data_IF_123971687254
#
_entry.id   IF_123971687254
#
_cell.length_a   1.000
_cell.length_b   1.000
_cell.length_c   1.000
_cell.angle_alpha   90.00
_cell.angle_beta   90.00
_cell.angle_gamma   90.00
#
_symmetry.space_group_name_H-M   'P 1'
#
loop_
_entity.id
_entity.type
_entity.pdbx_description
1 polymer ?
#
# COMPACT_ATOMS: atom_id res chain seq x y z
N UNK A 1 -1.30 33.09 53.93
CA UNK A 1 -1.46 34.76 54.00
C UNK A 1 -1.40 34.74 52.12
N UNK A 2 -2.57 35.58 51.72
CA UNK A 2 -3.43 36.64 52.10
C UNK A 2 -2.06 38.00 51.54
N UNK A 3 -2.35 38.95 50.73
CA UNK A 3 -3.60 39.51 49.85
C UNK A 3 -2.71 40.05 48.96
N UNK A 4 -3.36 40.93 47.42
CA UNK A 4 -5.35 41.12 47.38
C UNK A 4 -5.00 41.07 45.85
N UNK A 5 -6.06 41.16 45.39
CA UNK A 5 -7.36 41.45 44.33
C UNK A 5 -7.26 42.74 43.49
N UNK A 6 -7.78 43.10 42.81
CA UNK A 6 -7.93 44.24 42.38
C UNK A 6 -8.64 44.29 40.86
N UNK A 7 -9.76 43.51 40.45
CA UNK A 7 -10.39 44.26 38.98
C UNK A 7 -11.44 45.04 39.76
N UNK A 8 -12.05 46.05 38.80
CA UNK A 8 -13.03 46.78 38.29
C UNK A 8 -14.09 46.86 37.76
N UNK A 9 -15.19 46.95 37.33
CA UNK A 9 -16.53 46.72 37.09
C UNK A 9 -17.10 47.84 36.04
N UNK A 10 -17.46 47.43 34.79
CA UNK A 10 -18.50 47.36 34.24
C UNK A 10 -19.27 49.44 33.93
N UNK A 11 -19.44 49.32 32.80
CA UNK A 11 -20.67 49.95 32.87
C UNK A 11 -21.06 52.06 32.53
N UNK A 12 -21.53 52.16 30.96
CA UNK A 12 -22.68 53.55 30.90
C UNK A 12 -21.50 54.79 30.80
N UNK A 13 -22.45 55.41 29.34
CA UNK A 13 -22.54 56.76 29.21
C UNK A 13 -22.00 57.28 27.78
N UNK A 14 -22.50 57.19 26.77
CA UNK A 14 -22.58 58.43 25.77
C UNK A 14 -21.56 59.52 25.23
N UNK A 15 -22.58 59.49 23.87
CA UNK A 15 -22.10 60.89 22.82
C UNK A 15 -20.94 61.55 22.81
N UNK A 16 -20.05 61.67 21.91
CA UNK A 16 -20.19 62.69 20.67
C UNK A 16 -18.66 62.93 19.66
N UNK A 17 -19.22 62.86 18.24
CA UNK A 17 -18.41 63.26 17.36
C UNK A 17 -17.41 64.19 17.45
N UNK A 18 -16.17 63.98 17.05
CA UNK A 18 -14.97 65.30 16.65
C UNK A 18 -14.40 64.27 15.05
N UNK A 19 -14.51 65.18 13.98
CA UNK A 19 -14.20 64.31 12.86
C UNK A 19 -14.40 64.90 11.40
N UNK A 20 -13.80 66.29 11.40
CA UNK A 20 -13.42 67.28 10.37
C UNK A 20 -14.34 66.98 8.88
N UNK A 21 -14.74 67.34 7.97
CA UNK A 21 -15.12 68.90 7.57
C UNK A 21 -14.11 68.58 5.81
N UNK A 22 -14.68 68.81 4.83
CA UNK A 22 -15.94 69.55 4.53
C UNK A 22 -16.13 69.30 3.37
N UNK A 23 -17.38 69.21 3.46
CA UNK A 23 -18.38 69.17 1.51
C UNK A 23 -17.81 69.09 0.31
N UNK A 24 -18.61 68.20 -0.54
CA UNK A 24 -18.92 68.69 -1.89
C UNK A 24 -20.33 67.81 -2.05
N UNK A 25 -20.89 68.85 -2.66
CA UNK A 25 -22.66 68.46 -2.52
C UNK A 25 -23.09 68.25 -4.38
N UNK A 26 -23.47 67.20 -4.88
CA UNK A 26 -24.36 67.21 -5.64
C UNK A 26 -25.27 65.67 -5.13
N UNK A 27 -26.50 66.20 -5.68
CA UNK A 27 -27.66 64.66 -4.91
C UNK A 27 -28.31 64.25 -6.04
N UNK A 28 -28.01 63.18 -6.98
CA UNK A 28 -28.54 62.62 -7.69
C UNK A 28 -28.94 61.12 -7.83
N UNK A 29 -29.10 60.18 -8.67
CA UNK A 29 -30.29 58.95 -7.70
C UNK A 29 -29.65 57.68 -7.69
N UNK A 30 -29.80 57.39 -6.60
CA UNK A 30 -30.33 56.18 -6.52
C UNK A 30 -31.45 55.60 -7.33
N UNK A 31 -31.11 54.55 -8.87
CA UNK A 31 -31.80 54.08 -9.70
C UNK A 31 -31.14 53.34 -10.22
N UNK A 32 -32.20 51.97 -10.67
CA UNK A 32 -31.60 50.85 -11.66
C UNK A 32 -30.40 49.99 -11.10
N UNK A 33 -29.13 50.34 -10.96
CA UNK A 33 -28.10 49.59 -11.30
C UNK A 33 -28.16 48.72 -10.03
N UNK A 34 -28.23 49.55 -8.64
CA UNK A 34 -27.95 49.24 -7.32
C UNK A 34 -28.77 48.07 -6.74
N UNK A 35 -30.32 48.13 -7.50
CA UNK A 35 -31.40 47.52 -6.97
C UNK A 35 -31.07 46.36 -8.29
N UNK A 36 -30.57 46.51 -9.29
CA UNK A 36 -30.30 45.24 -10.60
C UNK A 36 -29.01 44.10 -9.91
N UNK A 37 -28.24 45.11 -9.63
CA UNK A 37 -27.33 44.34 -9.20
C UNK A 37 -27.58 43.51 -7.71
N UNK A 38 -28.55 44.03 -6.65
CA UNK A 38 -29.30 43.23 -6.36
C UNK A 38 -29.94 42.38 -6.32
N UNK A 39 -30.80 42.75 -7.68
CA UNK A 39 -31.65 41.36 -8.23
C UNK A 39 -31.22 40.60 -8.74
N UNK A 40 -30.36 40.48 -9.34
CA UNK A 40 -29.17 39.74 -9.72
C UNK A 40 -28.78 38.82 -9.12
N UNK A 41 -28.37 39.53 -7.94
CA UNK A 41 -27.71 38.32 -6.71
C UNK A 41 -28.86 37.74 -6.30
N UNK A 42 -30.05 38.12 -5.70
CA UNK A 42 -31.08 37.67 -5.22
C UNK A 42 -32.01 36.59 -6.01
N UNK A 43 -31.29 36.95 -6.98
CA UNK A 43 -32.09 36.13 -8.38
C UNK A 43 -31.43 34.61 -8.28
N UNK A 44 -29.96 35.21 -8.56
CA UNK A 44 -28.81 33.90 -8.65
C UNK A 44 -29.24 32.98 -7.31
N UNK A 45 -29.38 33.23 -5.88
CA UNK A 45 -29.39 32.79 -5.08
C UNK A 45 -30.93 31.95 -4.83
N UNK A 46 -31.60 32.81 -5.95
CA UNK A 46 -33.01 31.94 -6.01
C UNK A 46 -32.42 30.38 -7.07
N UNK A 47 -31.90 30.98 -8.39
CA UNK A 47 -31.45 29.89 -8.96
C UNK A 47 -30.92 28.95 -8.33
N UNK A 48 -29.74 28.95 -7.42
CA UNK A 48 -29.05 28.22 -6.35
C UNK A 48 -30.20 27.24 -5.21
N UNK A 49 -31.46 28.12 -4.87
CA UNK A 49 -32.53 27.42 -4.65
C UNK A 49 -33.11 26.73 -4.84
N UNK A 50 -33.04 27.04 -6.48
CA UNK A 50 -34.13 25.76 -7.38
C UNK A 50 -33.12 24.76 -8.10
N UNK A 51 -31.88 24.90 -8.04
CA UNK A 51 -31.39 23.86 -8.47
C UNK A 51 -31.82 22.36 -7.28
N UNK A 52 -32.77 21.15 -7.91
CA UNK A 52 -33.37 20.28 -7.13
C UNK A 52 -31.61 19.60 -6.32
N UNK A 53 -31.95 19.22 -4.72
CA UNK A 53 -31.21 18.46 -4.64
C UNK A 53 -30.28 17.02 -5.40
N UNK A 54 -29.58 17.33 -5.45
CA UNK A 54 -28.63 15.85 -6.15
C UNK A 54 -28.68 14.80 -5.37
N UNK A 55 -28.73 14.81 -4.21
CA UNK A 55 -29.14 13.66 -2.99
C UNK A 55 -30.07 13.13 -3.16
N UNK A 56 -31.35 14.21 -3.57
CA UNK A 56 -32.81 13.87 -3.28
C UNK A 56 -32.94 12.43 -4.34
N UNK A 57 -33.95 11.56 -3.47
CA UNK A 57 -34.68 10.28 -4.69
C UNK A 57 -35.33 11.28 -5.49
N UNK A 58 -35.45 11.02 -6.34
CA UNK A 58 -36.58 11.11 -7.53
C UNK A 58 -37.57 10.47 -7.25
N UNK A 59 -38.68 11.31 -7.68
CA UNK A 59 -40.15 10.79 -7.11
C UNK A 59 -40.81 9.66 -7.99
N UNK A 60 -41.32 8.92 -7.96
CA UNK A 60 -42.09 8.04 -8.61
C UNK A 60 -40.87 7.02 -9.81
N UNK A 61 -39.91 6.74 -9.41
CA UNK A 61 -38.45 6.66 -10.16
C UNK A 61 -38.58 5.08 -10.36
N UNK A 62 -38.52 4.66 -11.81
CA UNK A 62 -37.97 3.40 -12.40
C UNK A 62 -36.68 2.93 -12.09
N UNK A 63 -36.62 1.46 -12.29
CA UNK A 63 -35.28 1.36 -12.38
C UNK A 63 -34.06 1.81 -12.85
N UNK A 64 -34.43 2.19 -14.63
CA UNK A 64 -33.55 2.96 -14.99
C UNK A 64 -33.18 4.28 -14.16
N UNK A 65 -34.12 4.72 -13.92
CA UNK A 65 -33.93 6.09 -13.09
C UNK A 65 -33.33 5.95 -11.86
N UNK A 66 -33.23 5.03 -11.06
CA UNK A 66 -32.89 4.71 -9.37
C UNK A 66 -31.20 4.28 -10.17
N UNK A 67 -30.82 3.71 -11.03
CA UNK A 67 -29.40 2.99 -11.52
C UNK A 67 -28.83 4.38 -12.20
N UNK A 68 -29.68 5.62 -12.70
CA UNK A 68 -28.94 6.65 -13.03
C UNK A 68 -28.64 7.55 -12.03
N UNK A 69 -29.72 7.58 -10.89
CA UNK A 69 -29.44 8.40 -9.66
C UNK A 69 -28.22 7.92 -8.70
N UNK A 70 -28.31 6.83 -8.44
CA UNK A 70 -26.68 5.72 -7.86
C UNK A 70 -25.21 6.25 -8.35
N UNK A 71 -25.81 6.43 -9.75
CA UNK A 71 -24.45 6.92 -10.43
C UNK A 71 -24.06 8.08 -10.96
N UNK A 72 -25.43 9.38 -11.01
CA UNK A 72 -25.08 10.30 -10.27
C UNK A 72 -24.23 10.84 -8.80
N UNK A 73 -25.00 10.20 -8.12
CA UNK A 73 -24.52 10.46 -6.51
C UNK A 73 -23.25 9.99 -6.09
N UNK A 74 -23.30 9.07 -6.59
CA UNK A 74 -21.55 8.67 -6.85
C UNK A 74 -20.52 9.25 -7.23
N UNK A 75 -20.86 10.27 -8.73
CA UNK A 75 -20.20 11.20 -9.04
C UNK A 75 -20.30 12.55 -8.23
N UNK A 76 -21.07 13.10 -7.24
CA UNK A 76 -20.81 14.21 -6.26
C UNK A 76 -20.04 13.64 -4.98
N UNK A 77 -19.78 12.41 -4.83
CA UNK A 77 -18.76 11.95 -3.44
C UNK A 77 -17.73 13.01 -3.22
N UNK A 78 -17.63 14.37 -3.28
CA UNK A 78 -16.98 15.21 -3.13
C UNK A 78 -15.68 14.79 -1.92
N UNK A 79 -14.85 15.73 -1.73
CA UNK A 79 -13.31 15.81 -1.03
C UNK A 79 -13.68 15.99 0.27
N UNK A 80 -14.46 15.91 0.88
CA UNK A 80 -14.94 16.24 2.57
C UNK A 80 -15.67 14.77 2.81
N UNK A 81 -15.38 14.33 4.32
CA UNK A 81 -16.43 13.66 4.54
C UNK A 81 -17.34 13.67 4.81
N UNK A 82 -17.91 15.11 5.33
CA UNK A 82 -19.34 15.41 4.91
C UNK A 82 -20.30 14.99 3.59
N UNK A 83 -19.89 15.27 2.56
CA UNK A 83 -19.98 15.10 1.23
C UNK A 83 -19.70 13.71 0.50
N UNK A 84 -19.24 13.19 0.98
CA UNK A 84 -18.93 11.35 1.09
C UNK A 84 -20.03 10.73 2.36
N UNK A 85 -19.96 11.04 3.08
CA UNK A 85 -21.00 10.73 4.07
C UNK A 85 -22.26 10.54 3.25
N UNK A 86 -22.76 12.35 2.38
CA UNK A 86 -24.52 12.09 2.22
C UNK A 86 -24.62 11.61 0.98
N UNK A 87 -23.11 11.66 0.36
CA UNK A 87 -23.39 10.73 -0.84
C UNK A 87 -23.48 9.11 -0.96
N UNK A 88 -23.10 8.24 0.13
CA UNK A 88 -23.29 7.04 0.72
C UNK A 88 -24.33 6.85 1.22
N UNK A 89 -25.14 7.97 1.76
CA UNK A 89 -26.57 8.11 2.52
C UNK A 89 -27.56 7.39 1.21
N UNK A 90 -27.94 8.55 0.28
CA UNK A 90 -28.30 8.76 -0.50
C UNK A 90 -28.67 7.39 -1.93
N UNK A 91 -26.98 7.22 -1.91
CA UNK A 91 -26.95 5.19 -2.54
C UNK A 91 -27.93 4.41 -1.97
N UNK A 92 -27.99 4.69 -0.45
CA UNK A 92 -28.65 3.40 0.50
C UNK A 92 -29.98 4.20 -0.16
N UNK A 93 -30.46 4.74 0.00
CA UNK A 93 -31.41 5.23 -0.21
C UNK A 93 -32.37 4.58 -1.56
N UNK A 94 -31.52 4.85 -2.49
CA UNK A 94 -31.77 4.58 -3.94
C UNK A 94 -32.21 2.95 -4.24
N UNK A 95 -31.10 2.54 -3.93
CA UNK A 95 -31.10 1.04 -3.64
C UNK A 95 -32.05 0.51 -2.64
N UNK A 96 -32.35 1.09 -1.71
CA UNK A 96 -33.68 0.40 -0.84
C UNK A 96 -34.59 0.49 -1.67
N UNK A 97 -35.07 1.92 -2.45
CA UNK A 97 -36.23 2.32 -3.37
C UNK A 97 -35.70 1.15 -4.76
N UNK A 98 -34.80 0.50 -5.09
CA UNK A 98 -34.46 -0.57 -6.19
C UNK A 98 -35.35 -1.99 -5.92
N UNK A 99 -34.68 -2.32 -4.57
CA UNK A 99 -35.63 -3.08 -3.89
C UNK A 99 -37.28 -3.17 -3.29
N UNK A 100 -37.50 -2.74 -3.81
CA UNK A 100 -39.21 -2.38 -3.78
C UNK A 100 -40.24 -2.28 -4.58
N UNK A 101 -39.09 -2.38 -6.25
CA UNK A 101 -39.80 -2.96 -7.45
C UNK A 101 -40.13 -4.57 -7.56
N UNK A 102 -41.86 -4.25 -7.63
CA UNK A 102 -41.78 -5.61 -7.93
C UNK A 102 -41.25 -5.88 -9.48
N UNK A 103 -41.00 -5.31 -10.03
CA UNK A 103 -40.64 -5.83 -11.79
C UNK A 103 -39.59 -4.87 -12.09
N UNK A 104 -38.45 -5.02 -10.82
CA UNK A 104 -36.98 -4.32 -11.09
C UNK A 104 -35.83 -5.52 -11.62
N UNK A 105 -35.37 -5.24 -13.24
CA UNK A 105 -34.68 -5.95 -13.72
C UNK A 105 -33.47 -6.26 -12.63
N UNK A 106 -33.40 -8.14 -12.59
CA UNK A 106 -32.41 -8.33 -11.74
C UNK A 106 -31.02 -7.82 -11.83
N UNK A 107 -30.26 -7.53 -12.59
CA UNK A 107 -29.30 -6.79 -12.97
C UNK A 107 -29.04 -5.46 -12.66
N UNK A 108 -30.22 -4.83 -12.44
CA UNK A 108 -29.69 -3.30 -12.27
C UNK A 108 -30.00 -3.87 -10.39
N UNK A 109 -30.88 -4.69 -10.12
CA UNK A 109 -31.07 -4.92 -8.47
C UNK A 109 -29.97 -5.61 -8.47
N UNK A 110 -29.51 -6.39 -8.92
CA UNK A 110 -27.65 -6.49 -8.39
C UNK A 110 -27.04 -5.55 -8.50
N UNK A 111 -26.81 -4.94 -9.53
CA UNK A 111 -25.94 -3.12 -9.48
C UNK A 111 -26.44 -2.61 -8.30
N UNK A 112 -27.15 -2.26 -7.86
CA UNK A 112 -27.71 -1.38 -6.54
C UNK A 112 -27.36 -2.19 -5.34
N UNK A 113 -27.51 -3.65 -5.20
CA UNK A 113 -27.08 -4.54 -3.86
C UNK A 113 -25.68 -4.16 -3.80
N UNK A 114 -24.89 -4.23 -5.11
CA UNK A 114 -23.36 -4.06 -4.53
C UNK A 114 -22.91 -2.73 -3.91
N UNK A 115 -23.59 -1.64 -4.54
CA UNK A 115 -23.91 -0.19 -4.72
C UNK A 115 -24.49 0.36 -2.77
N UNK A 116 -25.10 -0.26 -2.28
CA UNK A 116 -25.54 -0.74 -1.02
C UNK A 116 -24.77 -0.85 -0.52
N UNK A 117 -24.17 -2.21 -0.78
CA UNK A 117 -22.83 -2.91 0.67
C UNK A 117 -21.69 -1.69 0.79
N UNK A 118 -21.57 -1.39 -1.06
CA UNK A 118 -19.81 -0.63 -0.54
C UNK A 118 -20.32 0.98 0.11
N UNK A 119 -21.63 1.16 -0.37
CA UNK A 119 -22.01 2.61 0.76
C UNK A 119 -21.62 2.33 2.07
N UNK A 120 -22.70 1.12 2.92
CA UNK A 120 -22.59 0.89 3.89
C UNK A 120 -21.40 0.86 4.49
N UNK A 121 -20.86 -0.35 4.07
CA UNK A 121 -19.33 -0.75 4.29
C UNK A 121 -18.58 0.54 4.57
N UNK A 122 -18.98 1.64 3.64
CA UNK A 122 -17.82 2.56 3.81
C UNK A 122 -18.55 3.73 5.37
N UNK A 123 -19.56 3.74 5.37
CA UNK A 123 -20.16 4.34 6.43
C UNK A 123 -20.04 3.66 8.08
N UNK A 124 -20.19 2.07 8.33
CA UNK A 124 -19.56 1.42 8.97
C UNK A 124 -18.29 1.65 10.21
N UNK A 125 -17.45 2.71 8.56
CA UNK A 125 -15.98 2.94 9.49
C UNK A 125 -16.35 4.21 10.33
N UNK A 126 -17.62 4.78 10.49
CA UNK A 126 -17.79 6.14 10.92
C UNK A 126 -18.75 5.76 11.96
N UNK A 127 -19.92 5.30 11.74
CA UNK A 127 -21.37 5.08 12.30
C UNK A 127 -21.56 3.84 12.61
N UNK A 128 -21.82 2.96 14.09
CA UNK A 128 -22.09 1.80 14.51
C UNK A 128 -23.12 1.25 13.61
N UNK A 129 -24.25 1.87 13.85
CA UNK A 129 -25.69 1.44 13.10
C UNK A 129 -24.89 0.45 11.50
N UNK A 130 -24.95 1.54 10.80
CA UNK A 130 -24.29 0.93 9.68
C UNK A 130 -23.53 0.02 9.59
N UNK A 131 -23.00 -0.07 10.30
CA UNK A 131 -22.38 -2.06 10.19
C UNK A 131 -23.44 -2.97 10.59
N UNK A 132 -24.38 -2.82 11.70
CA UNK A 132 -25.64 -3.30 11.83
C UNK A 132 -26.27 -3.51 10.82
N UNK A 133 -26.89 -2.59 9.67
CA UNK A 133 -27.38 -2.40 8.44
C UNK A 133 -26.93 -3.40 7.68
N UNK A 134 -25.83 -3.22 7.95
CA UNK A 134 -24.20 -4.20 7.05
C UNK A 134 -24.59 -5.32 6.82
N UNK A 135 -24.97 -6.02 8.46
CA UNK A 135 -25.08 -7.06 8.58
C UNK A 135 -26.09 -7.78 8.76
N UNK A 136 -27.35 -7.16 8.92
CA UNK A 136 -28.68 -7.53 8.45
C UNK A 136 -28.62 -7.36 7.05
N UNK A 137 -28.45 -6.34 5.86
CA UNK A 137 -28.58 -6.75 4.47
C UNK A 137 -27.98 -8.09 4.13
N UNK A 138 -26.41 -8.50 4.33
CA UNK A 138 -25.67 -9.78 3.85
C UNK A 138 -26.90 -11.08 4.60
N UNK A 139 -27.28 -10.98 5.83
CA UNK A 139 -28.13 -12.12 6.10
C UNK A 139 -29.62 -12.39 5.40
N UNK A 140 -29.77 -10.98 4.80
CA UNK A 140 -31.04 -11.22 3.54
C UNK A 140 -30.51 -11.64 2.71
N UNK A 141 -29.26 -11.50 2.43
CA UNK A 141 -29.28 -12.07 0.95
C UNK A 141 -28.75 -13.03 0.82
N UNK A 142 -28.34 -13.63 1.67
CA UNK A 142 -27.94 -15.43 2.34
C UNK A 142 -28.61 -16.27 2.26
N UNK A 143 -29.70 -15.76 2.78
CA UNK A 143 -31.14 -16.72 2.92
C UNK A 143 -31.86 -16.17 1.27
N UNK A 144 -31.90 -15.15 0.60
CA UNK A 144 -32.94 -15.09 -0.74
C UNK A 144 -32.75 -16.21 -1.86
N UNK A 145 -34.05 -16.59 -2.86
CA UNK A 145 -34.23 -17.72 -3.47
C UNK A 145 -33.19 -17.74 -4.91
N UNK A 146 -32.46 -16.70 -4.87
CA UNK A 146 -31.36 -16.31 -6.09
C UNK A 146 -29.83 -16.48 -5.29
N UNK A 147 -29.53 -17.52 -6.17
CA UNK A 147 -27.95 -17.69 -5.93
C UNK A 147 -27.17 -16.68 -6.09
N UNK A 148 -27.20 -15.61 -7.04
CA UNK A 148 -26.38 -14.60 -7.28
C UNK A 148 -26.71 -13.61 -6.00
N UNK A 149 -27.62 -13.63 -5.36
CA UNK A 149 -27.40 -12.46 -4.21
C UNK A 149 -27.46 -13.08 -2.96
N UNK A 150 -27.38 -14.86 -2.82
CA UNK A 150 -26.14 -15.53 -1.72
C UNK A 150 -25.15 -15.35 -2.11
N UNK A 151 -24.25 -15.91 -3.39
CA UNK A 151 -23.17 -15.57 -3.65
C UNK A 151 -22.17 -14.40 -3.37
N UNK A 152 -23.06 -13.07 -3.56
CA UNK A 152 -22.98 -11.94 -2.99
C UNK A 152 -22.66 -11.54 -1.59
N UNK A 153 -23.87 -12.30 -0.89
CA UNK A 153 -23.88 -12.41 0.25
C UNK A 153 -22.37 -12.62 0.84
N UNK A 154 -22.09 -13.81 0.40
CA UNK A 154 -21.03 -14.95 0.82
C UNK A 154 -19.85 -13.85 0.93
N UNK A 155 -19.85 -13.80 -0.43
CA UNK A 155 -18.30 -12.39 -0.70
C UNK A 155 -18.16 -11.75 -0.53
N UNK A 156 -19.17 -10.67 -0.53
CA UNK A 156 -18.78 -9.70 0.58
C UNK A 156 -18.72 -9.68 2.14
N UNK A 157 -19.68 -10.50 2.41
CA UNK A 157 -19.57 -10.88 4.35
C UNK A 157 -18.27 -11.17 4.17
N UNK A 158 -17.44 -11.92 3.60
CA UNK A 158 -16.10 -12.54 3.41
C UNK A 158 -14.62 -11.51 3.43
N UNK A 159 -15.60 -10.68 2.21
CA UNK A 159 -14.49 -9.13 2.38
C UNK A 159 -14.67 -8.74 3.63
N UNK A 160 -15.69 -8.60 4.18
CA UNK A 160 -15.30 -7.55 5.59
C UNK A 160 -14.77 -8.21 7.14
N UNK A 161 -15.47 -9.69 6.76
CA UNK A 161 -14.31 -10.04 7.75
C UNK A 161 -12.87 -10.34 7.42
N UNK A 162 -12.61 -10.27 6.40
CA UNK A 162 -11.10 -10.30 6.17
C UNK A 162 -10.34 -9.26 6.11
N UNK A 163 -10.76 -8.17 5.96
CA UNK A 163 -10.48 -6.65 6.30
C UNK A 163 -10.23 -6.56 7.81
N UNK A 164 -10.97 -7.21 8.73
CA UNK A 164 -10.30 -7.48 10.39
C UNK A 164 -9.17 -8.17 10.83
N UNK A 165 -8.21 -9.58 9.82
CA UNK A 165 -7.35 -9.74 9.79
C UNK A 165 -6.14 -9.89 10.72
N UNK A 166 -5.94 -8.17 10.14
CA UNK A 166 -4.68 -7.76 10.72
C UNK A 166 -4.72 -7.55 12.32
N UNK A 167 -5.74 -7.52 12.80
CA UNK A 167 -6.17 -7.54 14.29
C UNK A 167 -6.90 -8.79 15.08
N UNK A 168 -7.09 -9.67 13.83
CA UNK A 168 -7.47 -11.29 14.79
C UNK A 168 -6.86 -12.13 15.32
N UNK A 169 -6.89 -13.00 15.85
CA UNK A 169 -6.20 -13.91 16.49
C UNK A 169 -5.69 -15.14 15.73
N UNK A 170 -4.69 -15.72 16.02
CA UNK A 170 -4.35 -16.73 15.19
C UNK A 170 -5.54 -17.66 14.26
N UNK A 171 -5.85 -17.94 15.70
CA UNK A 171 -7.37 -18.93 15.31
C UNK A 171 -8.25 -18.64 14.51
N UNK A 172 -8.78 -17.13 14.66
CA UNK A 172 -9.90 -16.45 13.59
C UNK A 172 -9.18 -16.49 12.57
N UNK A 173 -7.84 -16.14 12.38
CA UNK A 173 -6.87 -15.95 11.09
C UNK A 173 -7.50 -16.91 10.55
N UNK A 174 -6.72 -18.46 11.08
CA UNK A 174 -6.87 -19.61 10.58
C UNK A 174 -8.62 -19.69 10.04
N UNK A 175 -9.44 -19.89 10.88
CA UNK A 175 -10.62 -20.10 10.32
C UNK A 175 -11.21 -19.17 8.90
N UNK A 176 -10.90 -18.01 8.79
CA UNK A 176 -10.64 -17.34 7.29
C UNK A 176 -10.11 -18.07 6.70
N UNK A 177 -9.07 -18.86 6.25
CA UNK A 177 -8.25 -19.78 5.60
C UNK A 177 -8.84 -20.97 5.18
N UNK A 178 -9.34 -21.47 6.12
CA UNK A 178 -10.13 -22.67 6.26
C UNK A 178 -11.65 -22.25 5.77
N UNK A 179 -12.15 -21.12 5.18
CA UNK A 179 -13.67 -20.72 4.56
C UNK A 179 -12.97 -20.21 3.31
N UNK A 180 -11.82 -19.33 3.11
CA UNK A 180 -11.46 -19.34 1.71
C UNK A 180 -11.37 -20.30 0.94
N UNK A 181 -9.94 -21.56 1.58
CA UNK A 181 -10.46 -23.00 1.00
C UNK A 181 -11.55 -23.70 0.55
N UNK A 182 -12.55 -23.53 2.13
CA UNK A 182 -13.80 -24.61 1.03
C UNK A 182 -14.42 -23.48 0.22
N UNK A 183 -14.29 -22.06 -0.03
CA UNK A 183 -14.86 -21.36 -1.22
C UNK A 183 -13.82 -21.70 -2.99
N UNK A 184 -12.84 -21.65 -2.40
CA UNK A 184 -12.26 -22.53 -3.32
C UNK A 184 -12.19 -24.04 -4.12
N UNK A 185 -12.48 -24.82 -3.17
CA UNK A 185 -12.57 -26.25 -3.26
C UNK A 185 -14.25 -26.65 -3.94
N UNK A 186 -14.63 -25.35 -3.98
CA UNK A 186 -16.36 -25.58 -4.38
C UNK A 186 -16.00 -24.95 -5.29
N UNK A 187 -15.68 -24.67 -6.25
CA UNK A 187 -15.31 -23.72 -7.32
C UNK A 187 -14.06 -23.51 -8.33
N UNK A 188 -13.76 -22.50 -8.19
CA UNK A 188 -12.20 -22.51 -9.18
C UNK A 188 -10.86 -20.77 -8.30
N UNK A 189 -9.85 -21.28 -8.32
CA UNK A 189 -9.20 -20.28 -8.08
C UNK A 189 -8.80 -19.23 -9.30
N UNK A 190 -10.12 -18.56 -9.52
CA UNK A 190 -10.38 -17.42 -9.99
C UNK A 190 -9.84 -15.60 -9.97
N UNK A 191 -10.12 -14.70 -10.13
CA UNK A 191 -9.74 -13.24 -10.22
C UNK A 191 -10.24 -13.10 -8.76
N UNK A 192 -11.91 -13.36 -8.14
CA UNK A 192 -11.84 -13.07 -6.85
C UNK A 192 -11.69 -13.69 -6.39
N UNK A 193 -11.38 -15.20 -5.92
CA UNK A 193 -10.82 -16.07 -5.12
C UNK A 193 -9.36 -15.59 -5.22
N UNK A 194 -8.67 -14.92 -5.57
CA UNK A 194 -7.21 -14.47 -5.58
C UNK A 194 -7.63 -13.44 -5.15
N UNK A 195 -8.31 -12.33 -5.05
CA UNK A 195 -8.59 -11.08 -4.53
C UNK A 195 -8.74 -11.71 -3.70
N UNK A 196 -9.93 -12.01 -2.79
CA UNK A 196 -10.36 -12.64 -1.50
C UNK A 196 -8.42 -13.08 -0.83
N UNK A 197 -8.33 -13.82 -1.36
CA UNK A 197 -7.17 -14.85 -0.44
C UNK A 197 -5.79 -13.84 -0.39
N UNK A 198 -5.55 -13.29 -1.81
CA UNK A 198 -4.07 -12.23 -1.15
C UNK A 198 -4.76 -10.85 -0.29
N UNK A 199 -5.57 -10.46 0.08
CA UNK A 199 -6.08 -9.61 1.13
C UNK A 199 -5.87 -9.85 2.23
N UNK A 200 -6.78 -11.40 2.50
CA UNK A 200 -6.42 -12.50 3.69
C UNK A 200 -4.60 -12.50 3.85
N UNK A 201 -4.07 -12.72 2.76
CA UNK A 201 -2.86 -13.55 3.17
C UNK A 201 -1.76 -11.80 3.64
N UNK A 202 -2.06 -10.97 2.98
CA UNK A 202 -1.56 -9.74 3.07
C UNK A 202 -2.04 -9.22 4.68
N UNK A 203 -3.37 -9.33 5.16
CA UNK A 203 -3.46 -8.86 6.11
C UNK A 203 -2.84 -9.44 7.44
N UNK A 204 -2.93 -11.06 7.03
CA UNK A 204 -2.24 -12.24 8.16
C UNK A 204 -0.71 -11.42 8.25
N UNK A 205 -0.10 -11.11 7.09
CA UNK A 205 1.48 -11.18 6.91
C UNK A 205 1.35 -9.46 7.46
N UNK A 206 0.50 -8.76 8.02
CA UNK A 206 0.67 -7.41 8.44
C UNK A 206 0.37 -7.86 9.69
N UNK A 207 0.57 -8.57 10.80
CA UNK A 207 0.44 -8.97 11.72
C UNK A 207 1.57 -9.80 12.58
N UNK A 208 1.50 -10.50 13.72
CA UNK A 208 2.75 -11.00 14.25
C UNK A 208 2.44 -12.42 13.57
N UNK A 209 1.26 -12.89 13.08
CA UNK A 209 1.82 -14.46 12.65
C UNK A 209 2.44 -14.80 11.52
N UNK A 210 3.60 -14.23 10.85
CA UNK A 210 4.46 -14.60 9.64
C UNK A 210 4.23 -15.92 9.33
N UNK A 211 4.46 -16.97 10.10
CA UNK A 211 4.96 -18.49 9.60
C UNK A 211 2.87 -18.84 9.23
N UNK A 212 2.08 -18.15 9.96
CA UNK A 212 0.65 -18.65 9.37
C UNK A 212 0.64 -17.95 7.84
N UNK A 213 1.22 -16.89 7.47
CA UNK A 213 0.84 -15.82 6.60
C UNK A 213 2.09 -16.63 5.43
N UNK A 214 3.07 -17.46 5.57
CA UNK A 214 4.09 -17.67 4.64
C UNK A 214 2.95 -19.18 4.29
N UNK A 215 2.49 -19.80 5.02
CA UNK A 215 1.73 -21.00 5.02
C UNK A 215 0.45 -20.78 4.03
N UNK A 216 0.00 -20.08 4.34
CA UNK A 216 -1.16 -19.55 3.19
C UNK A 216 -0.81 -18.86 2.21
N UNK A 217 0.27 -18.53 1.63
CA UNK A 217 1.09 -17.69 0.67
C UNK A 217 1.69 -19.04 -0.18
N UNK A 218 2.12 -20.22 0.77
CA UNK A 218 2.57 -21.59 0.06
C UNK A 218 1.26 -22.16 -0.68
N UNK A 219 0.14 -22.06 0.12
CA UNK A 219 -1.35 -22.68 -0.18
C UNK A 219 -1.90 -21.94 -1.29
N UNK A 220 -1.77 -20.94 -1.00
CA UNK A 220 -2.06 -19.94 -2.46
C UNK A 220 -1.37 -20.16 -3.98
N UNK A 221 -0.22 -20.09 -3.58
CA UNK A 221 1.12 -20.93 -4.72
C UNK A 221 0.40 -22.11 -5.66
N UNK A 222 0.30 -22.75 -4.79
CA UNK A 222 -0.79 -24.36 -5.08
C UNK A 222 -1.71 -24.17 -6.27
N UNK A 223 -3.18 -23.90 -4.89
CA UNK A 223 -4.41 -22.97 -5.96
C UNK A 223 -3.73 -21.75 -7.11
N UNK A 224 -2.71 -21.53 -7.35
CA UNK A 224 -2.46 -20.22 -8.40
C UNK A 224 -1.65 -21.25 -9.74
N UNK A 225 -0.87 -22.18 -9.63
CA UNK A 225 -0.63 -23.47 -10.68
C UNK A 225 -1.68 -24.09 -11.08
N UNK A 226 -2.48 -24.61 -10.36
CA UNK A 226 -3.96 -25.05 -10.67
C UNK A 226 -4.63 -24.16 -11.58
N UNK A 227 -4.83 -22.51 -11.53
CA UNK A 227 -5.75 -21.66 -11.80
C UNK A 227 -5.61 -21.91 -13.38
N UNK A 228 -6.83 -21.32 -14.01
CA UNK A 228 -7.05 -21.28 -15.26
C UNK A 228 -6.53 -20.10 -15.96
N UNK A 229 -6.47 -19.05 -15.23
CA UNK A 229 -6.24 -17.84 -15.51
C UNK A 229 -4.46 -17.25 -15.68
N UNK A 230 -4.23 -17.48 -17.08
CA UNK A 230 -2.92 -17.53 -16.93
C UNK A 230 -1.89 -16.56 -16.42
N UNK A 231 -2.23 -15.00 -16.17
CA UNK A 231 -1.60 -14.25 -15.28
C UNK A 231 -2.28 -14.31 -13.86
N UNK A 232 -2.74 -15.48 -13.47
CA UNK A 232 -2.80 -15.92 -11.49
C UNK A 232 -1.58 -17.10 -11.94
N UNK A 233 -1.47 -18.26 -13.02
CA UNK A 233 -0.39 -18.74 -13.21
C UNK A 233 1.07 -18.53 -12.82
N UNK A 234 1.21 -17.42 -14.03
CA UNK A 234 2.27 -16.69 -14.15
C UNK A 234 3.11 -16.58 -12.83
N UNK A 235 2.58 -16.02 -11.86
CA UNK A 235 2.68 -15.30 -10.32
C UNK A 235 2.61 -16.25 -9.42
N UNK A 236 2.73 -17.71 -9.68
CA UNK A 236 2.71 -19.10 -8.80
C UNK A 236 3.93 -18.86 -8.17
N UNK A 237 4.84 -18.80 -8.81
CA UNK A 237 6.29 -18.92 -8.29
C UNK A 237 6.82 -17.69 -7.27
N UNK A 238 6.55 -16.42 -8.16
CA UNK A 238 6.92 -15.68 -7.05
C UNK A 238 5.84 -15.52 -5.82
N UNK A 239 4.96 -16.11 -5.72
CA UNK A 239 4.32 -15.90 -4.41
C UNK A 239 4.34 -17.30 -3.85
N UNK A 240 5.06 -18.23 -4.10
CA UNK A 240 5.84 -19.22 -2.85
C UNK A 240 6.95 -18.84 -2.81
N UNK A 241 7.74 -18.12 -3.63
CA UNK A 241 8.92 -16.95 -3.25
C UNK A 241 8.80 -16.01 -1.83
N UNK A 242 7.82 -15.26 -1.89
CA UNK A 242 7.37 -14.47 -0.86
C UNK A 242 7.17 -14.70 0.11
N UNK A 243 6.43 -16.16 0.29
CA UNK A 243 6.46 -17.07 1.69
C UNK A 243 7.53 -17.80 1.95
N UNK A 244 8.67 -18.28 1.15
CA UNK A 244 10.10 -18.58 1.49
C UNK A 244 11.00 -17.50 2.14
N UNK A 245 10.35 -16.30 1.71
CA UNK A 245 11.00 -14.98 2.14
C UNK A 245 10.63 -14.23 3.23
N UNK A 246 9.32 -14.62 3.69
CA UNK A 246 9.02 -14.13 5.16
C UNK A 246 9.29 -15.29 6.20
N UNK A 247 9.70 -16.63 5.73
CA UNK A 247 10.60 -16.89 6.60
C UNK A 247 12.18 -17.18 7.35
N UNK A 248 12.81 -16.02 6.00
CA UNK A 248 13.69 -16.19 5.98
C UNK A 248 14.83 -16.10 7.57
N UNK A 249 14.19 -14.73 8.39
CA UNK A 249 14.48 -14.15 9.40
C UNK A 249 14.81 -14.80 10.79
N UNK A 250 15.86 -15.62 10.93
CA UNK A 250 16.61 -16.82 11.74
C UNK A 250 17.09 -17.83 11.49
N UNK A 251 16.75 -18.02 10.16
CA UNK A 251 16.54 -18.95 9.28
C UNK A 251 18.40 -18.42 8.38
N UNK A 252 18.47 -19.16 7.57
CA UNK A 252 19.88 -19.89 6.20
C UNK A 252 19.28 -18.84 5.09
N UNK A 253 20.06 -18.19 4.57
CA UNK A 253 20.32 -17.92 3.14
C UNK A 253 20.74 -18.86 2.40
N UNK A 254 20.12 -18.92 0.81
CA UNK A 254 21.19 -19.46 -0.07
C UNK A 254 20.90 -18.87 -1.16
N UNK A 255 22.11 -18.59 -1.88
CA UNK A 255 22.56 -18.07 -3.28
C UNK A 255 22.94 -18.57 -4.23
N UNK A 256 22.15 -18.88 -5.71
CA UNK A 256 22.83 -19.48 -6.57
C UNK A 256 22.69 -18.98 -7.98
N UNK A 257 23.50 -18.28 -9.01
CA UNK A 257 23.84 -17.72 -9.54
C UNK A 257 24.84 -17.69 -10.73
N UNK A 258 25.29 -16.76 -11.74
CA UNK A 258 26.09 -16.30 -12.23
C UNK A 258 26.58 -14.84 -11.82
N UNK A 259 28.08 -14.57 -11.39
CA UNK A 259 28.31 -13.02 -11.43
C UNK A 259 28.16 -12.80 -13.36
N UNK A 260 28.68 -11.38 -13.10
CA UNK A 260 28.71 -10.60 -14.03
C UNK A 260 29.72 -10.95 -15.37
N UNK A 261 30.54 -11.62 -14.65
CA UNK A 261 31.76 -12.36 -15.33
C UNK A 261 31.27 -13.70 -16.45
N UNK A 262 29.91 -13.90 -15.44
CA UNK A 262 29.58 -15.28 -16.55
C UNK A 262 30.30 -16.65 -15.42
N UNK A 263 31.19 -16.49 -14.32
CA UNK A 263 31.29 -17.68 -13.88
C UNK A 263 30.33 -17.88 -12.57
N UNK A 264 30.05 -19.41 -12.29
CA UNK A 264 29.47 -19.86 -11.35
C UNK A 264 29.89 -18.71 -10.08
N UNK A 265 28.74 -18.48 -9.25
CA UNK A 265 28.70 -18.21 -8.08
C UNK A 265 29.14 -18.65 -7.12
N UNK A 266 29.78 -19.27 -5.87
CA UNK A 266 29.72 -19.76 -4.21
C UNK A 266 29.94 -18.95 -3.32
N UNK A 267 28.47 -19.43 -2.79
CA UNK A 267 27.99 -19.00 -1.83
C UNK A 267 28.63 -19.67 -0.55
N UNK A 268 29.38 -20.74 -0.79
CA UNK A 268 30.29 -20.98 0.47
C UNK A 268 31.42 -20.43 1.07
N UNK A 269 31.83 -19.53 -0.18
CA UNK A 269 32.80 -18.29 0.16
C UNK A 269 32.98 -16.93 1.25
N UNK A 270 31.43 -17.07 2.15
CA UNK A 270 31.01 -16.06 2.41
C UNK A 270 30.60 -16.20 3.82
N UNK A 271 30.96 -17.84 3.98
CA UNK A 271 30.54 -18.40 5.56
C UNK A 271 31.52 -18.23 6.57
N UNK A 272 30.68 -17.26 7.46
CA UNK A 272 31.95 -16.51 8.73
C UNK A 272 31.66 -15.65 8.06
N UNK A 273 31.13 -14.74 7.38
CA UNK A 273 31.00 -13.28 7.10
C UNK A 273 29.67 -12.84 7.44
N UNK A 274 29.36 -11.16 7.54
CA UNK A 274 28.29 -10.97 7.78
C UNK A 274 28.01 -9.99 6.29
N UNK A 275 26.73 -10.44 5.60
CA UNK A 275 26.70 -10.39 4.10
C UNK A 275 25.66 -9.33 4.09
N UNK A 276 25.64 -8.23 3.29
CA UNK A 276 24.31 -7.43 2.97
C UNK A 276 24.06 -8.04 1.29
N UNK A 277 23.10 -8.41 1.13
CA UNK A 277 22.19 -9.49 -0.04
C UNK A 277 21.22 -8.03 -0.86
N UNK A 278 21.94 -7.23 -1.40
CA UNK A 278 21.03 -5.78 -2.16
C UNK A 278 20.42 -6.46 -3.64
N UNK A 279 19.04 -6.30 -4.04
CA UNK A 279 19.10 -6.46 -4.88
C UNK A 279 18.20 -5.51 -5.75
N UNK A 280 18.77 -5.04 -6.48
CA UNK A 280 19.39 -3.94 -7.45
C UNK A 280 19.02 -3.74 -8.79
N UNK A 281 18.81 -2.38 -9.64
CA UNK A 281 19.46 -2.21 -10.84
C UNK A 281 19.81 -0.58 -11.12
N UNK A 282 20.27 -0.62 -12.08
CA UNK A 282 20.88 0.70 -12.86
C UNK A 282 19.90 1.74 -12.97
N UNK A 283 18.47 1.09 -13.04
CA UNK A 283 17.32 2.55 -13.11
C UNK A 283 17.00 2.61 -12.20
N UNK A 284 16.95 2.10 -11.15
CA UNK A 284 16.52 2.36 -9.57
C UNK A 284 16.98 3.24 -8.72
N UNK A 285 16.44 5.09 -8.94
CA UNK A 285 16.88 5.44 -8.05
C UNK A 285 17.27 5.24 -5.98
N UNK A 286 16.16 5.09 -6.08
CA UNK A 286 16.47 4.74 -4.47
C UNK A 286 17.34 3.72 -3.63
N UNK A 287 17.77 2.54 -5.21
CA UNK A 287 18.94 1.75 -4.62
C UNK A 287 20.22 2.35 -5.18
N UNK A 288 20.31 3.64 -5.82
CA UNK A 288 21.70 4.27 -6.06
C UNK A 288 21.99 4.92 -5.20
N UNK A 289 21.35 5.74 -4.60
CA UNK A 289 20.89 6.83 -3.22
C UNK A 289 21.52 6.38 -2.28
N UNK A 290 21.68 4.55 -1.80
CA UNK A 290 22.16 3.95 -1.24
C UNK A 290 23.57 3.64 -1.25
N UNK A 291 24.33 3.00 -2.68
CA UNK A 291 25.71 2.45 -3.51
C UNK A 291 26.80 3.91 -2.24
N UNK A 292 26.79 5.06 -1.90
CA UNK A 292 27.58 5.90 -1.34
C UNK A 292 27.70 5.14 -0.10
N UNK A 293 26.86 4.44 0.46
CA UNK A 293 26.39 4.17 2.37
C UNK A 293 27.15 2.67 2.27
N UNK A 294 26.70 1.73 1.28
CA UNK A 294 27.48 0.67 0.75
C UNK A 294 28.86 0.81 1.02
N UNK A 295 29.63 1.64 -0.37
CA UNK A 295 30.65 1.63 -0.63
C UNK A 295 31.67 2.18 1.05
N UNK A 296 30.86 2.83 2.05
CA UNK A 296 31.32 3.49 2.84
C UNK A 296 31.20 2.35 4.10
N UNK A 297 30.49 1.79 4.57
CA UNK A 297 30.38 0.60 5.17
C UNK A 297 31.14 -0.59 4.66
N UNK A 298 31.99 -1.15 3.00
CA UNK A 298 32.32 -2.16 3.20
C UNK A 298 34.34 -1.72 3.28
N UNK A 299 34.45 -0.20 2.64
CA UNK A 299 35.60 0.60 3.31
C UNK A 299 35.81 0.37 4.91
N UNK A 300 34.35 0.41 5.80
CA UNK A 300 34.71 0.50 7.14
C UNK A 300 34.76 -0.95 7.97
N UNK A 301 34.22 -2.51 7.32
CA UNK A 301 34.35 -3.70 7.76
C UNK A 301 34.50 -4.76 6.77
N UNK A 302 34.94 -4.88 5.74
CA UNK A 302 35.71 -5.67 4.71
C UNK A 302 36.61 -6.42 5.59
N UNK A 303 37.77 -5.54 6.39
CA UNK A 303 38.69 -6.61 7.10
C UNK A 303 38.24 -7.21 8.25
N UNK A 304 36.85 -6.57 8.87
CA UNK A 304 36.30 -7.04 9.68
C UNK A 304 35.20 -8.41 9.47
N UNK A 305 35.07 -8.49 8.27
CA UNK A 305 34.60 -9.76 7.77
C UNK A 305 33.17 -9.48 7.15
N UNK A 306 32.74 -7.79 6.83
CA UNK A 306 31.39 -7.83 6.05
C UNK A 306 32.01 -7.71 4.48
N UNK A 307 31.08 -8.16 3.82
CA UNK A 307 30.42 -8.62 2.34
C UNK A 307 29.46 -7.88 1.88
N UNK A 308 29.25 -8.00 0.58
CA UNK A 308 28.20 -7.37 -0.07
C UNK A 308 28.05 -8.44 -1.33
N UNK A 309 26.87 -8.92 -1.79
CA UNK A 309 26.41 -9.63 -2.92
C UNK A 309 25.30 -8.95 -3.51
N UNK A 310 25.57 -8.25 -4.44
CA UNK A 310 24.22 -7.59 -5.40
C UNK A 310 23.46 -8.80 -6.30
N UNK A 311 22.36 -8.53 -5.97
CA UNK A 311 21.31 -9.39 -7.09
C UNK A 311 20.64 -8.63 -8.26
N UNK A 312 21.46 -8.24 -9.03
CA UNK A 312 21.24 -7.10 -10.32
C UNK A 312 19.66 -7.73 -10.97
N UNK A 313 18.78 -6.48 -11.59
CA UNK A 313 17.48 -6.74 -12.10
C UNK A 313 17.59 -5.50 -13.11
N UNK A 314 18.13 -5.34 -13.77
CA UNK A 314 18.33 -4.62 -15.22
C UNK A 314 18.07 -5.96 -16.36
N UNK A 315 17.71 -5.48 -17.83
CA UNK A 315 17.15 -6.08 -18.72
C UNK A 315 18.52 -6.76 -19.30
N UNK A 316 19.68 -6.36 -19.66
CA UNK A 316 20.40 -6.55 -19.88
C UNK A 316 21.84 -6.64 -19.42
N UNK A 317 23.04 -7.48 -19.68
CA UNK A 317 24.58 -7.76 -18.94
C UNK A 317 24.97 -6.30 -19.25
N UNK A 318 25.13 -5.77 -20.30
CA UNK A 318 25.73 -4.27 -20.49
C UNK A 318 25.20 -3.12 -19.66
N UNK A 319 24.05 -2.91 -19.51
CA UNK A 319 23.21 -2.22 -18.70
C UNK A 319 24.13 -2.24 -17.33
N UNK A 320 24.05 -2.84 -16.81
CA UNK A 320 24.83 -4.06 -15.21
C UNK A 320 26.20 -3.44 -15.34
N UNK A 321 27.07 -4.06 -16.29
CA UNK A 321 28.49 -3.54 -16.50
C UNK A 321 28.69 -2.40 -16.19
N UNK A 322 28.19 -1.85 -17.34
CA UNK A 322 28.49 -0.37 -17.60
C UNK A 322 28.33 0.27 -16.55
N UNK A 323 27.17 0.65 -15.22
CA UNK A 323 26.80 0.62 -13.92
C UNK A 323 27.66 0.20 -13.20
N UNK A 324 28.48 -1.20 -12.82
CA UNK A 324 29.37 -1.81 -11.90
C UNK A 324 30.72 -0.72 -12.49
N UNK A 325 30.82 -0.61 -13.34
CA UNK A 325 31.83 -0.04 -13.98
C UNK A 325 32.27 1.76 -13.91
N UNK A 326 31.11 2.01 -14.06
CA UNK A 326 30.81 3.47 -13.65
C UNK A 326 30.80 3.98 -12.39
N UNK A 327 30.78 3.04 -11.64
CA UNK A 327 30.25 3.52 -10.33
C UNK A 327 31.63 2.39 -9.25
N UNK A 328 32.25 1.87 -10.32
CA UNK A 328 33.51 0.97 -9.50
C UNK A 328 33.03 0.23 -8.33
N UNK A 329 32.18 -0.82 -8.48
CA UNK A 329 31.31 -1.36 -7.43
C UNK A 329 32.32 -2.91 -7.27
N UNK A 330 33.27 -2.37 -6.08
CA UNK A 330 34.22 -3.90 -6.14
C UNK A 330 33.49 -4.95 -5.39
N UNK A 331 32.28 -4.94 -5.40
CA UNK A 331 31.32 -6.33 -4.66
C UNK A 331 30.70 -7.47 -5.44
N UNK A 332 30.70 -8.45 -5.32
CA UNK A 332 29.77 -9.29 -6.12
C UNK A 332 29.09 -8.97 -6.68
N UNK A 333 28.31 -9.06 -8.23
CA UNK A 333 27.35 -8.58 -8.54
C UNK A 333 27.13 -10.00 -9.34
N UNK A 334 25.58 -10.74 -9.23
CA UNK A 334 24.99 -11.52 -10.14
C UNK A 334 23.53 -11.28 -10.83
N UNK A 335 23.62 -11.66 -11.69
CA UNK A 335 22.52 -11.67 -12.53
C UNK A 335 22.42 -12.74 -14.25
N UNK A 336 21.22 -13.29 -14.12
CA UNK A 336 21.51 -13.94 -15.35
C UNK A 336 21.57 -13.37 -16.65
N UNK A 337 22.19 -14.55 -17.42
CA UNK A 337 22.66 -13.44 -18.96
C UNK A 337 21.65 -14.75 -20.06
N UNK A 338 20.96 -15.49 -19.61
CA UNK A 338 20.02 -16.21 -20.26
C UNK A 338 18.76 -15.31 -20.74
N UNK A 339 17.70 -15.04 -22.16
CA UNK A 339 16.83 -14.81 -22.63
C UNK A 339 15.76 -15.15 -21.58
N UNK A 340 14.93 -14.14 -20.87
CA UNK A 340 13.31 -14.87 -19.97
C UNK A 340 14.03 -14.98 -18.74
N UNK A 341 15.37 -14.82 -18.00
CA UNK A 341 15.84 -14.79 -16.83
C UNK A 341 16.74 -13.42 -16.50
N UNK A 342 16.42 -11.96 -16.82
CA UNK A 342 16.96 -10.85 -16.88
C UNK A 342 15.60 -10.17 -16.01
N UNK A 343 16.25 -8.79 -15.94
CA UNK A 343 15.10 -8.04 -14.96
C UNK A 343 14.48 -8.71 -13.85
N UNK A 344 12.85 -8.49 -13.78
CA UNK A 344 11.78 -8.76 -12.79
C UNK A 344 11.87 -10.87 -12.61
N UNK A 345 12.28 -11.50 -13.54
CA UNK A 345 12.58 -12.62 -13.90
C UNK A 345 13.83 -13.87 -13.58
N UNK A 346 14.62 -12.46 -13.34
CA UNK A 346 16.04 -13.11 -12.63
C UNK A 346 15.45 -14.31 -11.91
N UNK A 347 16.21 -15.74 -11.81
CA UNK A 347 16.11 -16.84 -10.95
C UNK A 347 16.16 -16.73 -9.54
N UNK A 348 16.49 -15.65 -8.76
CA UNK A 348 17.16 -15.29 -7.37
C UNK A 348 15.98 -14.20 -7.29
N UNK A 349 15.51 -13.03 -7.98
CA UNK A 349 14.15 -12.68 -7.84
C UNK A 349 12.94 -13.25 -7.05
N UNK A 350 13.15 -14.10 -8.65
CA UNK A 350 11.92 -15.47 -8.64
C UNK A 350 11.60 -15.90 -7.30
N UNK A 351 13.18 -16.88 -7.19
CA UNK A 351 13.38 -17.15 -5.94
C UNK A 351 12.79 -16.56 -4.65
N UNK A 352 13.10 -15.45 -4.21
CA UNK A 352 12.67 -14.87 -3.10
C UNK A 352 11.22 -13.98 -3.00
N UNK A 353 10.63 -14.03 -4.36
CA UNK A 353 9.49 -13.75 -4.21
C UNK A 353 9.42 -12.42 -4.32
N UNK A 354 10.59 -11.58 -5.09
CA UNK A 354 10.83 -10.04 -5.15
C UNK A 354 10.39 -8.97 -6.05
N UNK A 355 9.55 -8.65 -5.63
CA UNK A 355 8.14 -7.69 -6.29
C UNK A 355 8.30 -5.97 -6.36
N UNK A 356 9.51 -5.78 -5.81
CA UNK A 356 9.83 -4.66 -5.47
C UNK A 356 11.66 -4.32 -5.07
N UNK A 357 11.99 -3.56 -5.70
CA UNK A 357 14.13 -2.73 -5.53
C UNK A 357 13.57 -1.21 -4.83
N UNK A 358 14.18 -0.92 -3.96
CA UNK A 358 15.68 -1.81 -3.37
C UNK A 358 15.05 -2.68 -2.45
N UNK A 359 15.46 -4.23 -2.36
CA UNK A 359 15.28 -4.80 -1.35
C UNK A 359 16.63 -5.60 -1.12
N UNK A 360 16.83 -5.53 0.58
CA UNK A 360 18.32 -5.87 0.85
C UNK A 360 17.84 -6.97 2.27
N UNK A 361 18.83 -7.82 1.90
CA UNK A 361 19.00 -8.73 2.97
C UNK A 361 20.38 -9.11 3.87
N UNK A 362 20.33 -9.15 5.10
CA UNK A 362 21.87 -9.09 5.95
C UNK A 362 21.24 -10.47 6.39
N UNK A 363 22.54 -10.60 6.15
CA UNK A 363 23.13 -12.16 6.68
C UNK A 363 23.83 -12.17 7.57
N UNK A 364 24.23 -13.12 9.06
CA UNK A 364 25.06 -13.15 10.04
C UNK A 364 26.16 -13.93 9.35
N UNK A 365 27.39 -14.12 10.13
CA UNK A 365 28.67 -15.32 10.44
C UNK A 365 28.38 -16.68 10.25
N UNK A 366 26.71 -16.87 11.07
CA UNK A 366 26.19 -17.91 10.72
C UNK A 366 25.60 -18.99 9.61
N UNK A 367 25.33 -17.49 8.53
CA UNK A 367 25.07 -17.64 7.03
C UNK A 367 22.99 -16.96 7.77
N UNK A 368 22.70 -16.92 8.99
CA UNK A 368 21.11 -16.71 9.24
C UNK A 368 21.05 -15.07 8.61
N UNK A 369 19.31 -15.12 8.22
CA UNK A 369 19.05 -13.38 8.01
C UNK A 369 18.69 -12.88 9.11
N UNK A 370 19.36 -12.12 9.82
CA UNK A 370 19.12 -10.84 10.89
C UNK A 370 18.50 -9.58 10.42
N UNK A 371 18.19 -9.21 9.30
CA UNK A 371 17.26 -8.59 8.76
C UNK A 371 16.80 -8.62 7.22
N UNK A 372 16.00 -8.02 6.90
CA UNK A 372 14.98 -8.04 5.73
C UNK A 372 14.65 -6.36 5.41
N UNK A 373 15.58 -5.45 5.96
CA UNK A 373 15.63 -4.26 5.65
C UNK A 373 16.80 -3.33 6.18
N UNK A 374 18.03 -3.78 5.93
CA UNK A 374 19.59 -3.28 6.97
C UNK A 374 20.07 -2.36 5.80
N UNK A 375 19.84 -0.89 5.69
CA UNK A 375 19.83 0.23 4.50
C UNK A 375 19.75 1.23 5.76
N UNK A 376 20.10 2.68 4.70
CA UNK A 376 20.78 3.51 5.72
C UNK A 376 21.37 3.07 6.76
N UNK A 377 21.43 4.30 7.82
CA UNK A 377 21.47 4.33 9.16
C UNK A 377 21.45 2.83 9.82
N UNK A 378 20.41 2.10 9.20
CA UNK A 378 20.10 0.68 9.75
C UNK A 378 21.25 -0.42 9.45
N UNK A 379 21.61 -0.08 8.25
CA UNK A 379 22.69 -1.19 8.15
C UNK A 379 24.31 -0.53 8.76
N UNK A 380 24.45 0.66 9.37
CA UNK A 380 25.46 0.97 9.83
C UNK A 380 25.34 0.49 11.54
N UNK A 381 24.12 0.77 11.93
CA UNK A 381 23.42 -0.12 13.43
C UNK A 381 23.77 -1.73 13.42
N UNK A 382 23.61 -2.25 12.35
CA UNK A 382 23.56 -3.71 12.56
C UNK A 382 24.49 -3.83 12.25
N UNK A 383 25.56 -3.32 11.66
CA UNK A 383 27.16 -4.02 11.23
C UNK A 383 28.43 -3.37 12.97
N UNK A 384 28.09 -2.06 13.01
CA UNK A 384 28.40 -1.92 14.63
C UNK A 384 28.39 -2.73 15.69
N UNK A 385 26.54 -3.48 15.79
CA UNK A 385 26.32 -3.80 16.55
C UNK A 385 26.79 -5.54 16.25
N UNK A 386 27.03 -6.17 15.47
CA UNK A 386 27.55 -7.45 15.02
C UNK A 386 29.02 -7.33 14.59
N UNK A 387 29.70 -6.73 14.01
CA UNK A 387 31.38 -6.56 14.36
C UNK A 387 32.34 -5.55 15.23
N UNK A 388 31.46 -4.99 16.04
CA UNK A 388 31.71 -3.49 16.66
C UNK A 388 31.88 -2.26 15.89
N UNK A 389 32.08 -1.14 16.96
CA UNK A 389 32.43 0.28 16.02
C UNK A 389 33.59 0.49 15.04
N UNK A 390 33.85 0.95 14.48
CA UNK A 390 34.61 1.35 13.50
C UNK A 390 36.05 2.01 14.73
N UNK A 391 37.44 1.86 13.92
CA UNK A 391 38.39 2.48 14.76
C UNK A 391 38.96 3.24 13.53
N UNK A 392 39.30 4.52 14.50
CA UNK A 392 40.08 5.33 13.76
C UNK A 392 41.13 5.30 12.50
N UNK A 393 41.57 3.99 12.72
CA UNK A 393 42.74 3.44 11.53
C UNK A 393 42.12 2.69 10.62
N UNK A 394 40.38 2.59 10.87
CA UNK A 394 39.85 1.61 9.77
C UNK A 394 39.07 2.14 8.53
N UNK A 395 39.40 4.11 8.40
CA UNK A 395 39.67 4.31 6.93
C UNK A 395 40.31 5.08 6.32
N UNK A 396 41.94 4.47 6.18
CA UNK A 396 42.73 4.62 5.91
C UNK A 396 42.85 3.56 4.62
N UNK A 397 43.23 4.08 3.32
CA UNK A 397 43.02 3.39 2.16
C UNK A 397 44.53 2.27 2.12
N UNK A 398 44.92 1.43 1.84
CA UNK A 398 45.95 0.42 2.08
C UNK A 398 47.25 1.44 1.53
N UNK A 399 48.34 1.25 2.09
CA UNK A 399 49.69 1.74 1.56
C UNK A 399 50.20 1.49 0.68
N UNK A 400 50.44 1.93 -0.18
CA UNK A 400 50.58 1.34 -1.64
C UNK A 400 52.44 0.32 -1.35
N UNK A 401 51.89 -0.91 -1.69
CA UNK A 401 53.40 -1.65 -0.81
C UNK A 401 54.38 -0.92 -1.35
N UNK A 402 55.38 0.04 -0.60
CA UNK A 402 56.89 0.14 -1.02
C UNK A 402 58.00 -0.42 -1.48
N UNK A 403 57.83 -0.34 -3.20
CA UNK A 403 59.09 -1.00 -3.71
C UNK A 403 60.04 -1.11 -2.89
N UNK A 404 60.77 -1.72 -2.34
CA UNK A 404 62.00 -2.44 -1.92
C UNK A 404 63.49 -2.02 -3.65
N UNK A 405 63.42 -0.52 -2.75
CA UNK A 405 64.67 -0.19 -4.39
C UNK A 405 66.22 -0.86 -2.85
N UNK A 406 66.53 -2.24 -3.66
CA UNK A 406 67.56 -2.78 -2.82
C UNK A 406 68.96 -2.11 -3.93
N UNK A 407 69.85 -1.49 -2.92
CA UNK A 407 70.85 -1.25 -3.48
C UNK A 407 71.80 -2.18 -3.38
N UNK A 408 72.59 -2.23 -4.24
CA UNK A 408 73.50 -3.32 -4.79
C UNK A 408 74.92 -2.58 -5.67
N UNK A 409 76.03 -2.18 -5.00
CA UNK A 409 77.11 -2.08 -5.64
C UNK A 409 77.78 -1.34 -7.14
#
# INVERSE_FOLDING_TARGET
MTHFFGAPTFRLATLALAGVLVHGLVANPSSAQDAKDRADYEARTAEAETEADPLALPADADAPALTAHIRAVKRLRGRTLKTATASAEAVIEAAEAMRQLDDAPQGMLVDAIEEQIAALSFLARFQRNRNQDLQSLLAELAQDESPELQQIAKTEGFKIKIAGAPRASKAEQQKMIDEITTMVDAGSFDRTAFSLAYTLASGIGASENTDLAAGFYEQMAEWMQDSKDEAIQQRASKMAGAARRMRLPGNLLTLEGKTTTGDQFDWSAYRGKVVLVDFWASWCGPCRAEIPNMKRNLDLYSDRGFDIVGINLDRTLDACNEYVDEQELTWTNLISDKEGEMGWDNPVANYYGISGIPTAILVDQDGKVVSMRARGKELDRLLSGMLGDPSPNDSAPAEPASKESGDDE
#
